data_IF_260213963108
#
_entry.id   IF_260213963108
#
_cell.length_a   1.000
_cell.length_b   1.000
_cell.length_c   1.000
_cell.angle_alpha   90.00
_cell.angle_beta   90.00
_cell.angle_gamma   90.00
#
_symmetry.space_group_name_H-M   'P 1'
#
loop_
_entity.id
_entity.type
_entity.pdbx_description
1 polymer ?
#
# COMPACT_ATOMS: atom_id res chain seq x y z
N UNK A 1 12.22 18.13 6.75
CA UNK A 1 11.34 17.39 6.02
C UNK A 1 12.03 17.19 4.37
N UNK A 2 11.98 15.95 3.90
CA UNK A 2 12.78 16.24 2.80
C UNK A 2 10.96 15.80 1.90
N UNK A 3 11.76 16.25 0.65
CA UNK A 3 10.10 16.57 -0.44
C UNK A 3 9.80 15.40 -0.67
N UNK A 4 10.52 14.08 -0.66
CA UNK A 4 9.82 13.01 -0.53
C UNK A 4 8.55 12.06 0.96
N UNK A 5 9.09 12.88 2.06
CA UNK A 5 8.06 12.80 3.07
C UNK A 5 7.08 13.83 2.69
N UNK A 6 6.93 14.45 2.32
CA UNK A 6 5.62 15.88 1.86
C UNK A 6 4.79 14.96 0.96
N UNK A 7 5.91 14.78 -0.01
CA UNK A 7 4.69 14.08 -1.39
C UNK A 7 4.27 12.74 -0.81
N UNK A 8 4.86 11.53 0.28
CA UNK A 8 4.53 10.55 0.84
C UNK A 8 2.78 11.15 1.54
N UNK A 9 2.92 12.16 2.51
CA UNK A 9 2.32 12.59 3.16
C UNK A 9 0.98 13.25 2.50
N UNK A 10 1.03 13.76 1.38
CA UNK A 10 0.19 14.17 0.07
C UNK A 10 -0.87 13.29 0.14
N UNK A 11 -0.01 11.92 -0.53
CA UNK A 11 -0.63 10.84 -1.00
C UNK A 11 -1.75 10.02 -0.04
N UNK A 12 -0.69 9.78 1.10
CA UNK A 12 -1.46 9.14 2.08
C UNK A 12 -2.86 9.90 2.88
N UNK A 13 -2.94 11.12 2.34
CA UNK A 13 -4.08 11.76 3.17
C UNK A 13 -5.23 11.98 2.21
N UNK A 14 -4.69 11.45 0.41
CA UNK A 14 -5.71 11.17 -0.60
C UNK A 14 -5.92 10.38 -0.76
N UNK A 15 -5.35 9.00 0.06
CA UNK A 15 -6.09 7.63 -0.03
C UNK A 15 -6.90 7.82 1.02
N UNK A 16 -6.66 8.48 2.56
CA UNK A 16 -7.44 8.48 3.16
C UNK A 16 -8.80 9.04 3.46
N UNK A 17 -8.82 10.18 2.47
CA UNK A 17 -10.14 10.52 2.19
C UNK A 17 -11.61 10.10 1.15
N UNK A 18 -10.61 9.48 0.51
CA UNK A 18 -11.52 7.98 -0.74
C UNK A 18 -11.93 7.13 0.00
N UNK A 19 -10.83 6.47 1.40
CA UNK A 19 -11.77 5.18 2.38
C UNK A 19 -12.57 5.56 3.73
N UNK A 20 -12.47 6.40 4.15
CA UNK A 20 -13.04 7.18 5.01
C UNK A 20 -13.77 8.64 4.79
N UNK A 21 -14.88 8.72 5.53
CA UNK A 21 -15.58 10.22 5.64
C UNK A 21 -15.27 11.25 6.69
N UNK A 22 -14.03 10.42 7.75
CA UNK A 22 -13.37 11.33 8.87
C UNK A 22 -12.36 11.66 8.73
N UNK A 23 -12.35 13.13 9.17
CA UNK A 23 -11.00 13.60 9.24
C UNK A 23 -9.77 12.40 9.39
N UNK A 24 -8.18 13.12 8.28
CA UNK A 24 -7.12 11.58 9.05
C UNK A 24 -6.67 12.48 10.85
N UNK A 25 -6.16 11.28 11.09
CA UNK A 25 -5.32 11.52 12.34
C UNK A 25 -3.87 11.86 12.22
N UNK A 26 -3.74 12.77 12.96
CA UNK A 26 -1.92 13.90 12.85
C UNK A 26 -0.87 13.07 13.31
N UNK A 27 -1.24 11.76 12.20
CA UNK A 27 -0.19 11.23 11.70
C UNK A 27 1.35 11.48 10.82
N UNK A 28 2.78 11.13 10.20
CA UNK A 28 3.27 11.35 9.81
C UNK A 28 2.44 9.94 8.57
N UNK A 29 2.86 10.59 7.16
CA UNK A 29 2.51 10.15 6.00
C UNK A 29 3.08 8.95 6.09
N UNK A 30 4.37 8.22 6.11
CA UNK A 30 4.79 6.78 6.68
C UNK A 30 3.39 5.91 7.42
N UNK A 31 3.16 6.65 8.61
CA UNK A 31 2.68 6.26 9.47
C UNK A 31 0.99 6.06 9.50
N UNK A 32 0.94 7.33 8.74
CA UNK A 32 -0.57 6.99 8.03
C UNK A 32 -1.10 5.81 7.19
N UNK A 33 -0.19 5.58 6.59
CA UNK A 33 -0.04 4.47 5.28
C UNK A 33 -0.10 3.45 5.78
N UNK A 34 1.24 3.15 6.90
CA UNK A 34 0.59 1.74 7.94
C UNK A 34 -0.69 1.46 8.30
N UNK A 35 -1.48 2.34 8.73
CA UNK A 35 -2.47 2.61 9.58
C UNK A 35 -3.72 1.97 8.40
N UNK A 36 -3.60 2.32 7.26
CA UNK A 36 -4.23 2.51 5.61
C UNK A 36 -4.19 0.98 5.57
N UNK A 37 -2.97 0.41 5.63
CA UNK A 37 -2.65 -1.06 5.41
C UNK A 37 -3.29 -2.30 6.12
N UNK A 38 -2.94 -1.71 7.40
CA UNK A 38 -3.57 -2.45 8.31
C UNK A 38 -5.20 -3.14 8.13
N UNK A 39 -5.85 -2.64 7.93
CA UNK A 39 -7.46 -2.94 7.49
C UNK A 39 -7.46 -3.72 6.03
N UNK A 40 -6.30 -3.45 5.27
CA UNK A 40 -6.81 -3.80 4.04
C UNK A 40 -6.55 -5.49 4.41
N UNK A 41 -7.61 -6.02 3.48
CA UNK A 41 -8.00 -7.80 3.39
C UNK A 41 -7.03 -8.18 2.24
N UNK A 42 -5.39 -8.54 2.83
CA UNK A 42 -4.59 -8.94 1.75
C UNK A 42 -5.11 -10.55 0.99
N UNK A 43 -5.97 -10.74 1.64
CA UNK A 43 -6.38 -12.14 0.94
C UNK A 43 -7.67 -11.93 0.08
N UNK A 44 -8.29 -10.66 -0.25
CA UNK A 44 -8.76 -10.35 -1.51
C UNK A 44 -7.95 -9.56 -2.22
N UNK A 45 -6.78 -9.35 -2.37
CA UNK A 45 -5.57 -9.02 -3.10
C UNK A 45 -4.61 -10.08 -3.95
N UNK A 46 -4.67 -11.69 -3.06
CA UNK A 46 -4.31 -12.76 -3.37
C UNK A 46 -5.29 -13.15 -5.13
N UNK A 47 -6.41 -12.34 -5.00
CA UNK A 47 -7.56 -12.75 -5.64
C UNK A 47 -6.80 -12.07 -7.00
N UNK A 48 -6.15 -11.93 -7.48
CA UNK A 48 -5.80 -11.66 -9.18
C UNK A 48 -6.21 -13.34 -9.63
N UNK A 49 -7.38 -13.80 -9.67
CA UNK A 49 -7.81 -14.72 -10.09
C UNK A 49 -8.36 -14.75 -11.75
N UNK A 50 -6.98 -13.97 -12.24
CA UNK A 50 -7.47 -14.21 -14.32
C UNK A 50 -7.47 -15.63 -14.67
N UNK A 51 -8.54 -15.90 -15.38
CA UNK A 51 -8.28 -17.11 -16.36
C UNK A 51 -7.28 -17.11 -16.97
N UNK A 52 -6.03 -16.31 -16.97
CA UNK A 52 -5.32 -16.04 -18.03
C UNK A 52 -4.01 -15.90 -17.20
N UNK A 53 -3.92 -15.72 -15.92
CA UNK A 53 -2.98 -15.61 -15.20
C UNK A 53 -2.67 -16.74 -14.46
N UNK A 54 -1.89 -17.76 -15.05
CA UNK A 54 -0.85 -18.74 -14.01
C UNK A 54 -0.19 -18.22 -12.78
N UNK A 55 -0.69 -19.02 -11.38
CA UNK A 55 0.53 -18.72 -10.40
C UNK A 55 1.47 -18.70 -10.76
N UNK A 56 2.20 -19.44 -11.33
CA UNK A 56 3.63 -19.52 -11.83
C UNK A 56 4.41 -18.21 -12.52
N UNK A 57 3.02 -17.29 -13.39
CA UNK A 57 3.39 -15.97 -13.85
C UNK A 57 3.11 -14.71 -12.75
N UNK A 58 2.87 -15.00 -11.50
CA UNK A 58 3.02 -13.79 -10.79
C UNK A 58 4.10 -14.09 -9.59
N UNK A 59 4.95 -13.05 -9.31
CA UNK A 59 5.93 -12.78 -8.91
C UNK A 59 5.33 -11.81 -6.96
N UNK A 60 5.39 -12.46 -6.37
CA UNK A 60 5.13 -11.79 -5.23
C UNK A 60 5.88 -10.60 -4.70
N UNK A 61 5.63 -9.64 -3.86
CA UNK A 61 6.40 -8.52 -3.53
C UNK A 61 7.83 -8.97 -2.50
N UNK A 62 7.51 -10.19 -2.41
CA UNK A 62 8.76 -10.71 -1.25
C UNK A 62 9.78 -11.95 -2.24
N UNK A 63 9.22 -12.11 -3.41
CA UNK A 63 10.10 -12.66 -4.16
C UNK A 63 10.59 -11.93 -5.42
N UNK A 64 10.39 -10.52 -5.36
CA UNK A 64 11.09 -9.88 -6.55
C UNK A 64 12.25 -9.71 -6.06
N UNK A 65 12.95 -9.35 -7.57
CA UNK A 65 14.63 -9.90 -7.49
C UNK A 65 15.45 -8.39 -6.44
N UNK A 66 14.55 -7.29 -6.74
CA UNK A 66 15.12 -6.41 -6.35
C UNK A 66 14.58 -5.99 -4.95
N UNK A 67 13.92 -6.59 -4.00
CA UNK A 67 13.66 -6.38 -2.57
C UNK A 67 14.83 -6.87 -1.78
N UNK A 68 15.47 -7.73 -1.82
CA UNK A 68 17.16 -8.29 -1.40
C UNK A 68 18.14 -7.01 -1.74
N UNK A 69 17.89 -6.17 -0.95
CA UNK A 69 18.98 -4.96 -0.50
C UNK A 69 18.59 -4.56 0.91
N UNK A 70 19.29 -5.42 1.74
CA UNK A 70 18.90 -5.54 3.40
C UNK A 70 20.37 -6.01 3.57
#
# INVERSE_FOLDING_TARGET
MTFRDDLIKREALELWSQMHDAPAPNLSGAELLELLCRDLDLQAYDRVQSPFLRPTMMIRPEEWPGARKG
#
